data_IF_935487301513
#
_entry.id   IF_935487301513
#
_cell.length_a   1.000
_cell.length_b   1.000
_cell.length_c   1.000
_cell.angle_alpha   90.00
_cell.angle_beta   90.00
_cell.angle_gamma   90.00
#
_symmetry.space_group_name_H-M   'P 1'
#
loop_
_entity.id
_entity.type
_entity.pdbx_description
1 polymer ?
#
# COMPACT_ATOMS: atom_id res chain seq x y z
N UNK A 1 -8.83 -15.03 -1.50
CA UNK A 1 -8.63 -16.07 -0.51
C UNK A 1 -7.34 -16.59 -0.58
N UNK A 2 -6.88 -17.38 0.36
CA UNK A 2 -5.18 -17.92 0.28
C UNK A 2 -5.86 -19.56 0.45
N UNK A 3 -4.27 -20.31 0.72
CA UNK A 3 -4.05 -21.81 0.53
C UNK A 3 -5.03 -22.68 1.26
N UNK A 4 -5.51 -22.14 2.09
CA UNK A 4 -6.65 -22.97 2.93
C UNK A 4 -8.18 -22.67 3.11
N UNK A 5 -8.76 -21.77 2.00
CA UNK A 5 -9.88 -21.64 1.69
C UNK A 5 -10.00 -19.92 2.24
N UNK A 6 -9.64 -19.25 3.10
CA UNK A 6 -9.91 -18.34 4.02
C UNK A 6 -9.74 -17.01 3.30
N UNK A 7 -10.85 -16.47 3.21
CA UNK A 7 -11.20 -14.97 2.91
C UNK A 7 -11.44 -13.99 3.93
N UNK A 8 -10.05 -12.89 3.40
CA UNK A 8 -10.66 -11.64 3.39
C UNK A 8 -10.47 -10.30 2.51
N UNK A 9 -11.44 -9.62 2.88
CA UNK A 9 -11.57 -8.57 2.00
C UNK A 9 -10.90 -6.72 2.20
N UNK A 10 -10.41 -6.49 1.33
CA UNK A 10 -10.34 -4.35 2.27
C UNK A 10 -10.79 -3.88 0.54
N UNK A 11 -11.22 -2.69 0.85
CA UNK A 11 -11.92 -1.73 -0.66
C UNK A 11 -10.49 -1.30 -0.53
N UNK A 12 -9.67 -1.55 -2.36
CA UNK A 12 -8.94 -0.72 -2.74
C UNK A 12 -9.17 0.73 -3.56
N UNK A 13 -8.86 1.72 -3.67
CA UNK A 13 -8.82 2.32 -4.74
C UNK A 13 -7.84 3.02 -5.19
N UNK A 14 -7.81 2.71 -6.61
CA UNK A 14 -6.64 2.93 -7.67
C UNK A 14 -6.60 3.96 -7.82
N UNK A 15 -5.01 4.66 -7.94
CA UNK A 15 -4.21 5.92 -8.11
C UNK A 15 -4.48 5.48 -9.94
N UNK A 16 -5.15 6.99 -10.53
CA UNK A 16 -5.12 6.64 -11.63
C UNK A 16 -3.75 6.79 -12.18
N UNK A 17 -3.36 6.24 -13.42
CA UNK A 17 -1.84 5.69 -13.94
C UNK A 17 -1.48 6.73 -14.59
N UNK A 18 0.20 7.09 -14.36
CA UNK A 18 0.37 8.30 -14.53
C UNK A 18 0.55 9.35 -13.70
N UNK A 19 -0.35 9.40 -12.59
CA UNK A 19 -0.39 10.38 -11.40
C UNK A 19 1.21 10.81 -11.10
N UNK A 20 1.85 9.87 -10.71
CA UNK A 20 3.20 10.08 -9.98
C UNK A 20 4.09 10.71 -10.84
N UNK A 21 3.62 11.35 -12.22
CA UNK A 21 4.24 12.25 -13.16
C UNK A 21 3.65 13.03 -13.47
N UNK A 22 2.13 13.15 -12.75
CA UNK A 22 0.90 14.32 -13.09
C UNK A 22 1.24 14.67 -11.70
N UNK A 23 2.11 16.21 -12.08
CA UNK A 23 1.94 17.32 -11.15
C UNK A 23 1.21 17.96 -10.34
N UNK A 24 0.48 17.64 -9.04
CA UNK A 24 -0.44 18.15 -8.51
C UNK A 24 -0.94 19.88 -8.33
N UNK A 25 0.03 20.24 -8.81
CA UNK A 25 0.12 21.67 -8.77
C UNK A 25 -0.65 22.05 -10.27
N UNK A 26 -0.82 21.09 -11.48
CA UNK A 26 -1.57 21.43 -12.38
C UNK A 26 -3.03 20.73 -12.57
N UNK A 27 -3.17 19.80 -11.50
CA UNK A 27 -4.56 19.56 -11.41
C UNK A 27 -5.21 18.57 -12.86
N UNK A 28 -4.29 17.77 -13.40
CA UNK A 28 -4.94 16.93 -14.43
C UNK A 28 -5.74 16.03 -14.38
N UNK A 29 -5.73 15.32 -13.38
CA UNK A 29 -6.75 14.59 -13.43
C UNK A 29 -7.91 15.07 -12.99
N UNK A 30 -8.49 15.90 -12.90
CA UNK A 30 -9.55 16.89 -12.65
C UNK A 30 -9.55 17.10 -14.47
N UNK A 31 -9.10 17.71 -15.48
CA UNK A 31 -9.26 18.07 -17.12
C UNK A 31 -9.77 16.32 -17.26
N UNK A 32 -8.63 15.31 -16.95
CA UNK A 32 -9.26 14.22 -17.59
C UNK A 32 -10.30 13.35 -17.19
N UNK A 33 -11.17 13.65 -15.70
CA UNK A 33 -12.72 13.50 -15.02
C UNK A 33 -13.37 14.06 -16.06
N UNK A 34 -13.25 15.41 -16.71
CA UNK A 34 -14.26 16.43 -17.79
C UNK A 34 -14.35 15.66 -18.72
N UNK A 35 -13.35 14.57 -19.29
CA UNK A 35 -13.55 14.00 -20.63
C UNK A 35 -13.96 12.96 -20.85
N UNK A 36 -14.15 11.89 -19.31
CA UNK A 36 -14.55 10.35 -19.29
C UNK A 36 -16.68 10.40 -19.32
N UNK A 37 -16.54 9.38 -19.31
CA UNK A 37 -18.37 9.43 -19.71
C UNK A 37 -18.84 8.38 -19.03
N UNK A 38 -19.96 8.01 -18.12
CA UNK A 38 -20.59 7.20 -17.46
C UNK A 38 -20.28 5.67 -17.42
N UNK A 39 -19.61 4.78 -16.65
CA UNK A 39 -19.33 3.52 -16.94
C UNK A 39 -20.76 2.73 -16.36
N UNK A 40 -20.59 1.13 -16.85
CA UNK A 40 -22.02 0.12 -16.47
C UNK A 40 -20.60 -0.36 -15.37
N UNK A 41 -21.60 -0.98 -14.02
CA UNK A 41 -21.05 -1.36 -13.01
C UNK A 41 -22.56 -1.95 -12.21
N UNK A 42 -22.35 -3.61 -12.42
CA UNK A 42 -23.46 -4.02 -11.91
C UNK A 42 -25.03 -3.50 -12.18
N UNK A 43 -24.76 -4.03 -14.08
CA UNK A 43 -26.07 -3.07 -14.52
C UNK A 43 -26.63 -1.57 -14.17
N UNK A 44 -25.42 -0.82 -13.68
CA UNK A 44 -25.87 0.26 -13.23
C UNK A 44 -25.00 1.03 -14.01
N UNK A 45 -25.43 2.58 -14.33
CA UNK A 45 -24.95 3.89 -14.84
C UNK A 45 -24.10 4.61 -13.54
N UNK A 46 -22.34 4.08 -13.35
CA UNK A 46 -22.13 5.15 -12.52
C UNK A 46 -20.97 6.30 -13.01
N UNK A 47 -21.08 6.97 -12.21
CA UNK A 47 -19.79 7.71 -12.60
C UNK A 47 -18.29 7.36 -12.29
N UNK A 48 -17.27 7.82 -13.23
CA UNK A 48 -15.99 7.09 -13.17
C UNK A 48 -15.41 8.23 -11.85
N UNK A 49 -14.43 7.24 -11.50
CA UNK A 49 -13.74 8.33 -10.24
C UNK A 49 -12.22 8.38 -11.03
N UNK A 50 -11.78 9.44 -10.83
CA UNK A 50 -10.26 9.70 -11.55
C UNK A 50 -9.58 10.36 -10.11
N UNK A 51 -8.95 9.66 -9.49
CA UNK A 51 -8.04 9.98 -8.17
C UNK A 51 -6.71 10.90 -8.26
N UNK A 52 -6.68 12.19 -8.04
CA UNK A 52 -5.28 12.78 -7.69
C UNK A 52 -4.64 12.39 -6.31
N UNK A 53 -3.62 11.89 -6.56
CA UNK A 53 -3.03 11.65 -4.96
C UNK A 53 -1.04 11.80 -5.24
N UNK A 54 -0.99 12.73 -4.29
CA UNK A 54 0.18 13.19 -4.60
C UNK A 54 0.36 13.09 -2.88
N UNK A 55 2.12 13.00 -2.39
CA UNK A 55 2.50 13.29 -0.97
C UNK A 55 2.53 14.36 -0.56
N UNK A 56 2.13 15.00 0.25
CA UNK A 56 1.75 16.66 0.76
C UNK A 56 3.02 17.08 0.64
N UNK A 57 4.13 16.82 0.52
CA UNK A 57 5.36 17.91 1.07
C UNK A 57 5.55 18.43 -0.55
N UNK A 58 5.28 17.10 -1.75
CA UNK A 58 5.13 17.27 -3.23
C UNK A 58 4.21 19.10 -3.06
N UNK A 59 2.91 19.31 -2.44
CA UNK A 59 2.47 20.39 -2.63
C UNK A 59 2.88 21.91 -1.38
N UNK A 60 3.85 20.93 -0.90
CA UNK A 60 4.30 22.73 -0.01
C UNK A 60 5.29 22.64 0.58
N UNK A 61 6.36 22.07 0.81
CA UNK A 61 7.58 21.65 1.10
C UNK A 61 8.52 21.72 0.07
N UNK A 62 8.59 21.54 -1.09
CA UNK A 62 9.27 21.89 -2.48
C UNK A 62 8.53 22.85 -3.20
N UNK A 63 7.76 23.83 -2.50
CA UNK A 63 7.02 24.77 -3.12
C UNK A 63 6.39 25.72 -2.14
N UNK A 64 7.54 27.30 -2.40
CA UNK A 64 7.39 28.34 -1.85
C UNK A 64 5.68 29.00 -2.12
N UNK A 65 5.09 28.15 -3.06
CA UNK A 65 3.62 29.21 -2.64
C UNK A 65 2.31 28.16 -3.10
N UNK A 66 1.35 28.29 -2.70
CA UNK A 66 0.13 27.29 -2.96
C UNK A 66 -0.14 27.54 -4.55
N UNK A 67 -0.18 26.13 -5.09
CA UNK A 67 -0.57 26.47 -6.61
C UNK A 67 -1.83 26.88 -7.16
N UNK A 68 -1.70 27.74 -7.95
CA UNK A 68 -2.80 28.91 -8.84
C UNK A 68 -3.66 27.76 -8.87
N UNK A 69 -3.91 26.79 -10.04
CA UNK A 69 -4.08 25.68 -10.55
C UNK A 69 -5.27 25.26 -9.36
N UNK A 70 -5.08 25.10 -8.28
CA UNK A 70 -5.40 24.33 -7.61
C UNK A 70 -6.77 24.77 -7.22
N UNK A 71 -6.64 27.16 -7.00
CA UNK A 71 -8.01 27.07 -7.03
C UNK A 71 -8.92 27.53 -8.08
N UNK A 72 -8.01 27.61 -9.08
CA UNK A 72 -9.02 27.48 -10.19
C UNK A 72 -10.05 26.66 -10.56
N UNK A 73 -9.46 25.14 -10.36
CA UNK A 73 -10.21 23.95 -10.24
C UNK A 73 -11.37 23.89 -9.54
N UNK A 74 -11.40 24.46 -8.09
CA UNK A 74 -12.02 24.34 -6.64
C UNK A 74 -12.63 25.19 -7.43
N UNK A 75 -13.29 26.19 -8.23
CA UNK A 75 -14.10 27.54 -9.01
C UNK A 75 -14.45 26.62 -9.91
N UNK A 76 -14.33 26.05 -10.89
CA UNK A 76 -14.45 25.02 -11.88
C UNK A 76 -15.43 24.23 -11.78
N UNK A 77 -15.09 23.62 -10.55
CA UNK A 77 -15.42 21.97 -9.92
C UNK A 77 -16.97 22.38 -9.41
N UNK A 78 -16.48 23.21 -8.89
CA UNK A 78 -17.85 23.53 -7.45
C UNK A 78 -18.99 23.57 -8.29
N UNK A 79 -20.25 22.96 -7.71
CA UNK A 79 -21.20 23.08 -8.56
C UNK A 79 -21.67 21.82 -9.67
N UNK A 80 -20.30 21.92 -10.54
CA UNK A 80 -20.18 20.88 -11.95
C UNK A 80 -20.78 19.74 -11.58
N UNK A 81 -20.94 19.09 -13.01
CA UNK A 81 -21.16 17.36 -13.13
C UNK A 81 -19.45 16.80 -12.93
N UNK A 82 -18.48 17.25 -12.72
CA UNK A 82 -17.10 16.99 -12.00
C UNK A 82 -16.92 17.49 -10.94
N UNK A 83 -17.36 17.30 -9.68
CA UNK A 83 -17.54 17.48 -8.30
C UNK A 83 -16.02 16.79 -7.40
N UNK A 84 -15.53 17.58 -6.96
CA UNK A 84 -14.20 17.36 -6.09
C UNK A 84 -14.96 16.35 -5.15
N UNK A 85 -14.85 15.39 -4.57
CA UNK A 85 -15.00 14.44 -3.56
C UNK A 85 -14.11 13.31 -2.92
N UNK A 86 -14.59 12.64 -1.90
CA UNK A 86 -13.02 12.37 -0.96
C UNK A 86 -13.74 10.29 -1.24
N UNK A 87 -12.88 9.42 -1.29
CA UNK A 87 -12.84 8.08 -1.84
C UNK A 87 -14.04 7.78 -0.83
N UNK A 88 -14.46 8.24 0.13
CA UNK A 88 -15.49 8.12 1.29
C UNK A 88 -17.02 7.93 0.80
N UNK A 89 -16.82 9.41 0.30
CA UNK A 89 -18.26 10.15 -0.38
C UNK A 89 -18.61 9.53 -1.59
N UNK A 90 -17.52 8.95 -2.24
CA UNK A 90 -17.76 7.99 -3.80
C UNK A 90 -18.00 6.64 -3.70
N UNK A 91 -17.60 6.29 -2.31
CA UNK A 91 -18.09 4.59 -2.06
C UNK A 91 -19.73 4.72 -1.77
N UNK A 92 -19.91 5.74 -0.87
CA UNK A 92 -21.39 5.91 -0.16
C UNK A 92 -22.29 6.34 -1.69
N UNK A 93 -21.81 6.97 -2.72
CA UNK A 93 -22.98 7.64 -3.29
C UNK A 93 -22.81 5.79 -4.36
N UNK A 94 -21.99 4.53 -4.07
CA UNK A 94 -22.33 3.79 -5.03
C UNK A 94 -23.08 2.46 -4.29
N UNK A 95 -22.88 2.90 -2.98
CA UNK A 95 -24.11 2.05 -2.23
C UNK A 95 -25.03 2.67 -2.02
N UNK A 96 -25.29 3.74 -2.01
CA UNK A 96 -26.59 4.45 -1.98
C UNK A 96 -27.48 3.60 -3.18
N UNK A 97 -26.42 3.94 -4.39
CA UNK A 97 -27.08 3.29 -5.58
C UNK A 97 -27.21 2.08 -5.95
N UNK A 98 -26.92 1.15 -4.87
CA UNK A 98 -27.03 -0.23 -4.48
C UNK A 98 -26.12 -0.85 -4.94
N UNK A 99 -25.36 -0.68 -5.01
CA UNK A 99 -23.65 -1.48 -5.53
C UNK A 99 -23.45 -1.92 -4.28
N UNK A 100 -23.07 -3.33 -4.21
CA UNK A 100 -22.03 -4.34 -3.34
C UNK A 100 -20.80 -4.12 -3.30
N UNK A 101 -20.27 -4.24 -2.22
CA UNK A 101 -18.81 -4.75 -2.17
C UNK A 101 -18.60 -5.73 -3.36
N UNK A 102 -19.37 -6.63 -3.41
CA UNK A 102 -19.10 -8.41 -4.28
C UNK A 102 -19.54 -7.71 -5.45
N UNK A 103 -19.72 -6.62 -5.81
CA UNK A 103 -20.15 -5.62 -7.31
C UNK A 103 -18.49 -5.36 -7.69
N UNK A 104 -18.19 -5.02 -6.98
CA UNK A 104 -16.76 -4.00 -7.33
C UNK A 104 -15.48 -4.81 -7.71
N UNK A 105 -14.81 -4.28 -8.82
CA UNK A 105 -13.89 -5.37 -9.74
C UNK A 105 -12.62 -5.81 -8.42
N UNK A 106 -12.34 -7.45 -8.73
CA UNK A 106 -11.38 -7.66 -8.31
C UNK A 106 -9.83 -7.08 -8.35
N UNK A 107 -9.38 -6.47 -7.34
CA UNK A 107 -8.05 -6.31 -7.68
C UNK A 107 -6.77 -7.30 -7.50
N UNK A 108 -6.09 -7.52 -8.57
CA UNK A 108 -4.75 -8.60 -8.54
C UNK A 108 -3.65 -7.97 -8.69
N UNK A 109 -2.74 -8.13 -8.09
CA UNK A 109 -1.53 -7.81 -8.70
C UNK A 109 -0.74 -8.44 -9.86
N UNK A 110 -0.19 -7.51 -10.43
CA UNK A 110 0.70 -7.97 -12.43
C UNK A 110 0.76 -8.83 -12.18
N UNK A 111 0.52 -9.85 -13.08
CA UNK A 111 1.62 -10.95 -12.95
C UNK A 111 0.74 -12.28 -11.96
N UNK A 112 0.01 -12.45 -11.16
CA UNK A 112 -0.70 -12.79 -10.07
C UNK A 112 -1.84 -13.38 -10.46
N UNK A 113 -2.70 -13.31 -11.32
CA UNK A 113 -3.69 -13.33 -12.17
C UNK A 113 -3.31 -15.27 -12.64
N UNK A 114 -2.15 -15.34 -13.30
CA UNK A 114 -1.29 -16.54 -13.39
C UNK A 114 -1.57 -17.68 -12.08
N UNK A 115 -1.30 -16.95 -11.24
CA UNK A 115 -1.50 -18.43 -10.01
C UNK A 115 -3.01 -18.44 -9.96
N UNK A 116 -3.79 -17.66 -10.01
CA UNK A 116 -5.34 -18.24 -9.84
C UNK A 116 -6.02 -18.78 -10.93
N UNK A 117 -5.21 -18.82 -12.47
CA UNK A 117 -5.44 -19.61 -13.91
C UNK A 117 -5.17 -21.34 -13.49
N UNK A 118 -4.33 -21.57 -12.11
CA UNK A 118 -3.67 -23.14 -12.36
C UNK A 118 -4.00 -23.39 -10.65
N UNK A 119 -4.08 -22.56 -9.94
CA UNK A 119 -4.58 -22.61 -8.41
C UNK A 119 -6.21 -22.72 -7.92
N UNK A 120 -6.60 -23.59 -7.57
CA UNK A 120 -7.56 -23.20 -6.53
C UNK A 120 -7.80 -22.88 -4.93
N UNK A 121 -7.87 -21.80 -4.45
CA UNK A 121 -7.53 -21.42 -3.08
C UNK A 121 -8.28 -23.05 -2.31
N UNK A 122 -7.80 -23.15 -1.13
CA UNK A 122 -7.91 -24.50 -0.41
C UNK A 122 -7.60 -25.45 -1.03
N UNK A 123 -6.46 -25.66 -2.14
CA UNK A 123 -5.88 -26.88 -2.46
C UNK A 123 -4.32 -27.03 -1.75
N UNK A 124 -3.88 -25.78 -0.91
CA UNK A 124 -2.87 -26.59 0.57
C UNK A 124 -1.95 -25.70 -0.12
N UNK A 125 -0.93 -25.23 1.00
CA UNK A 125 0.20 -24.30 1.25
C UNK A 125 1.35 -25.07 -0.25
N UNK A 126 1.47 -26.13 0.02
CA UNK A 126 2.28 -27.11 -0.90
C UNK A 126 2.23 -26.46 -2.16
N UNK A 127 1.00 -27.34 -3.05
CA UNK A 127 0.48 -26.90 -3.97
C UNK A 127 0.70 -25.39 -4.23
N UNK A 128 0.39 -24.61 -3.46
CA UNK A 128 0.76 -23.34 -3.98
C UNK A 128 2.06 -22.71 -4.04
N UNK A 129 2.92 -23.14 -3.25
CA UNK A 129 4.51 -23.21 -3.23
C UNK A 129 5.03 -23.93 -5.09
N UNK A 130 4.71 -24.77 -5.42
CA UNK A 130 4.64 -25.26 -6.66
C UNK A 130 4.64 -24.90 -7.67
N UNK A 131 3.19 -24.34 -7.22
CA UNK A 131 2.29 -23.34 -8.75
C UNK A 131 3.36 -22.11 -8.96
N UNK A 132 3.89 -21.49 -7.73
CA UNK A 132 4.43 -19.74 -7.84
C UNK A 132 5.60 -20.23 -8.41
N UNK A 133 6.76 -22.10 -8.19
CA UNK A 133 8.10 -22.27 -8.40
C UNK A 133 7.84 -22.02 -10.05
N UNK A 134 6.76 -22.95 -10.56
CA UNK A 134 6.85 -23.17 -11.80
C UNK A 134 6.55 -21.78 -12.90
N UNK A 135 5.69 -21.03 -12.26
CA UNK A 135 5.77 -19.40 -12.47
C UNK A 135 7.03 -18.66 -12.99
N UNK A 136 8.01 -18.73 -11.44
CA UNK A 136 9.42 -18.22 -11.91
C UNK A 136 10.10 -18.87 -12.77
N UNK A 137 9.84 -20.11 -12.58
CA UNK A 137 10.64 -20.72 -14.00
C UNK A 137 10.75 -20.12 -15.44
N UNK A 138 9.00 -20.48 -15.54
CA UNK A 138 8.46 -19.88 -17.17
C UNK A 138 8.92 -18.10 -17.44
N UNK A 139 8.84 -17.84 -16.29
CA UNK A 139 8.98 -16.20 -16.65
C UNK A 139 9.74 -15.29 -15.91
N UNK A 140 10.82 -14.71 -15.95
CA UNK A 140 11.57 -14.06 -14.80
C UNK A 140 11.62 -12.81 -14.23
N UNK A 141 9.95 -12.53 -15.18
CA UNK A 141 9.75 -11.04 -14.50
C UNK A 141 8.58 -11.51 -13.58
N UNK A 142 7.94 -12.84 -13.37
CA UNK A 142 6.77 -13.63 -12.32
C UNK A 142 7.64 -13.55 -10.76
N UNK A 143 7.35 -12.15 -10.08
CA UNK A 143 7.62 -12.68 -8.50
C UNK A 143 6.43 -12.14 -7.28
N UNK A 144 6.98 -13.06 -6.28
CA UNK A 144 6.07 -13.03 -5.23
C UNK A 144 6.15 -11.94 -4.30
N UNK A 145 7.90 -11.26 -4.77
CA UNK A 145 8.43 -9.99 -3.82
C UNK A 145 7.61 -8.57 -4.51
N UNK A 146 7.37 -7.83 -3.85
CA UNK A 146 7.84 -6.19 -4.32
C UNK A 146 6.29 -5.83 -5.00
N UNK A 147 5.58 -5.51 -4.27
CA UNK A 147 4.25 -4.51 -5.12
C UNK A 147 5.02 -3.32 -4.34
N UNK A 148 5.85 -2.51 -5.31
CA UNK A 148 5.86 -0.91 -5.10
C UNK A 148 4.86 -0.32 -6.22
N UNK A 149 4.51 1.16 -5.37
CA UNK A 149 3.46 1.88 -6.03
C UNK A 149 4.36 2.60 -7.14
N UNK A 150 6.19 2.49 -7.07
CA UNK A 150 6.64 3.25 -8.75
C UNK A 150 6.78 1.38 -9.25
N UNK A 151 6.00 0.35 -9.23
CA UNK A 151 6.86 -0.20 -10.46
C UNK A 151 7.85 -0.97 -10.48
N UNK A 152 8.94 0.05 -10.06
CA UNK A 152 10.59 -0.32 -10.50
C UNK A 152 11.48 -0.22 -9.45
N UNK A 153 11.18 0.79 -7.91
CA UNK A 153 12.03 -0.29 -7.07
C UNK A 153 11.58 -1.17 -6.13
N UNK A 154 12.71 -2.04 -6.12
CA UNK A 154 12.60 -3.08 -4.96
C UNK A 154 12.82 -2.60 -3.62
N UNK A 155 11.77 -3.10 -2.63
CA UNK A 155 11.59 -2.37 -1.32
C UNK A 155 12.66 -4.22 -0.78
N UNK A 156 13.08 -4.56 -1.24
CA UNK A 156 13.26 -6.32 -0.47
C UNK A 156 14.71 -5.99 -1.27
N UNK A 157 15.28 -5.96 -2.53
CA UNK A 157 16.62 -6.72 -2.81
C UNK A 157 17.54 -5.72 -2.49
N UNK A 158 18.49 -5.78 -2.20
CA UNK A 158 19.86 -5.78 -1.58
C UNK A 158 19.67 -4.36 -0.40
N UNK A 159 18.61 -5.00 -0.03
CA UNK A 159 18.50 -4.21 2.03
C UNK A 159 18.14 -5.45 2.88
N UNK A 160 18.81 -6.65 2.51
CA UNK A 160 19.43 -7.31 3.48
C UNK A 160 19.92 -7.20 5.05
N UNK A 161 21.20 -6.13 4.64
CA UNK A 161 21.26 -5.54 5.79
C UNK A 161 20.43 -4.66 6.74
N UNK A 162 19.32 -4.23 6.55
CA UNK A 162 18.02 -3.80 6.97
C UNK A 162 17.16 -4.66 7.80
N UNK A 163 16.65 -4.80 6.19
CA UNK A 163 15.30 -6.08 7.20
C UNK A 163 15.68 -7.27 7.58
N UNK A 164 17.32 -8.00 7.59
CA UNK A 164 17.27 -9.38 8.61
C UNK A 164 17.39 -8.97 9.40
N UNK A 165 18.35 -7.26 10.13
CA UNK A 165 18.23 -7.08 11.54
C UNK A 165 16.23 -6.83 11.95
N UNK A 166 15.46 -5.92 11.05
CA UNK A 166 13.68 -6.21 11.39
C UNK A 166 13.42 -7.02 12.01
N UNK A 167 13.67 -8.04 11.05
CA UNK A 167 12.51 -8.90 11.56
C UNK A 167 13.47 -9.93 12.47
N UNK A 168 14.57 -10.04 12.54
CA UNK A 168 15.30 -10.15 14.32
C UNK A 168 14.42 -9.50 15.35
N UNK A 169 14.68 -8.50 15.47
CA UNK A 169 14.08 -7.63 16.20
C UNK A 169 11.91 -7.87 16.45
N UNK A 170 11.52 -8.02 15.55
CA UNK A 170 10.03 -8.28 15.54
C UNK A 170 10.14 -9.61 15.87
N UNK A 171 10.78 -10.67 15.73
CA UNK A 171 10.65 -12.61 16.17
C UNK A 171 11.28 -11.93 17.57
N UNK A 172 12.43 -11.00 18.34
CA UNK A 172 12.53 -10.89 19.57
C UNK A 172 11.78 -10.54 20.17
N UNK A 173 10.85 -9.22 19.86
CA UNK A 173 9.88 -9.06 20.53
C UNK A 173 8.64 -9.96 20.67
N UNK A 174 8.02 -10.67 19.74
CA UNK A 174 7.56 -11.75 20.11
C UNK A 174 7.97 -12.83 21.27
N UNK A 175 9.03 -13.52 20.92
CA UNK A 175 9.27 -13.81 22.17
C UNK A 175 9.68 -13.70 23.46
N UNK A 176 10.40 -12.65 23.26
CA UNK A 176 10.64 -12.60 24.80
C UNK A 176 9.09 -11.11 25.70
N UNK A 177 8.02 -10.76 24.46
CA UNK A 177 7.43 -9.94 24.98
C UNK A 177 5.90 -10.41 24.81
N UNK A 178 5.65 -10.13 23.81
CA UNK A 178 4.19 -11.59 23.31
C UNK A 178 3.75 -12.53 24.15
N UNK A 179 4.96 -13.24 24.18
CA UNK A 179 4.78 -15.10 24.21
C UNK A 179 4.65 -15.01 25.94
N UNK A 180 5.48 -14.42 26.01
CA UNK A 180 5.76 -14.48 27.93
C UNK A 180 4.22 -14.04 28.33
N UNK A 181 3.74 -12.87 27.94
CA UNK A 181 2.95 -11.80 28.20
C UNK A 181 3.26 -10.72 28.59
N UNK A 182 4.05 -10.08 28.29
CA UNK A 182 4.72 -9.52 29.61
C UNK A 182 3.32 -8.54 29.27
N UNK A 183 3.53 -7.47 31.12
CA UNK A 183 2.26 -6.50 30.95
C UNK A 183 2.58 -5.29 30.23
N UNK A 184 1.52 -4.60 29.55
CA UNK A 184 1.56 -3.34 28.87
C UNK A 184 2.01 -2.45 29.91
N UNK A 185 1.73 -2.27 31.23
CA UNK A 185 2.07 -1.48 32.21
C UNK A 185 3.67 -1.69 32.55
N UNK A 186 4.37 -2.44 32.23
CA UNK A 186 5.85 -2.45 32.54
C UNK A 186 6.44 -1.85 31.43
N UNK A 187 7.07 -0.54 31.95
CA UNK A 187 7.92 0.36 31.44
C UNK A 187 9.00 0.04 29.92
N UNK A 188 9.37 -1.45 30.31
CA UNK A 188 10.34 -1.57 28.80
C UNK A 188 9.21 -2.75 27.95
N UNK A 189 8.08 -2.95 27.74
CA UNK A 189 7.08 -3.44 27.20
C UNK A 189 7.06 -2.03 26.07
N UNK A 190 6.44 -0.98 26.59
CA UNK A 190 6.03 0.30 25.88
C UNK A 190 7.59 0.54 25.08
N UNK A 191 8.51 0.82 25.10
CA UNK A 191 9.94 1.18 25.32
C UNK A 191 10.73 -0.04 23.95
N UNK A 192 10.37 -1.14 23.99
CA UNK A 192 10.54 -1.93 23.17
C UNK A 192 9.64 -1.82 21.74
N UNK A 193 8.44 -1.49 22.18
CA UNK A 193 7.43 -1.73 21.02
C UNK A 193 7.34 -0.30 20.36
N UNK A 194 7.87 0.51 21.42
CA UNK A 194 7.97 1.90 20.32
C UNK A 194 9.09 1.97 19.42
N UNK A 195 10.32 1.49 19.74
CA UNK A 195 11.35 0.99 19.09
C UNK A 195 11.65 0.04 17.99
N UNK A 196 10.53 -1.06 18.32
CA UNK A 196 10.20 -2.03 16.83
C UNK A 196 8.98 -1.49 15.89
N UNK A 197 8.49 -0.68 16.49
CA UNK A 197 7.08 0.00 15.43
C UNK A 197 8.06 1.19 14.48
N UNK A 198 9.14 2.20 15.20
CA UNK A 198 9.98 2.74 14.35
C UNK A 198 10.89 1.89 13.64
N UNK A 199 11.47 0.83 14.09
CA UNK A 199 12.14 0.21 12.87
C UNK A 199 11.74 -0.22 11.65
N UNK A 200 10.48 -0.10 11.64
CA UNK A 200 9.25 -1.04 10.45
C UNK A 200 9.07 -0.03 9.52
N UNK A 201 9.28 1.40 9.53
CA UNK A 201 9.10 2.66 8.32
C UNK A 201 10.03 2.23 7.19
N UNK A 202 9.59 1.94 5.95
CA UNK A 202 10.19 1.85 4.87
C UNK A 202 10.88 3.15 4.46
N UNK A 203 10.94 4.18 5.17
CA UNK A 203 11.81 5.41 5.02
C UNK A 203 13.45 4.94 4.58
N UNK A 204 13.71 3.98 5.51
CA UNK A 204 14.71 3.35 5.59
C UNK A 204 15.58 2.48 4.58
N UNK A 205 14.23 2.22 3.80
CA UNK A 205 14.78 1.72 2.50
C UNK A 205 14.54 2.58 1.14
N UNK A 206 13.97 3.70 1.03
CA UNK A 206 13.37 4.77 0.56
C UNK A 206 14.37 5.65 -0.58
N UNK A 207 15.18 6.37 0.58
CA UNK A 207 16.20 6.76 0.34
C UNK A 207 17.40 5.94 -0.42
N UNK A 208 17.70 5.12 -0.45
CA UNK A 208 18.99 4.00 -1.07
C UNK A 208 19.60 3.83 0.43
N UNK A 209 20.49 3.20 0.14
CA UNK A 209 21.97 2.71 1.03
C UNK A 209 22.40 3.94 2.06
N UNK A 210 22.92 3.56 2.84
CA UNK A 210 23.90 4.78 3.42
C UNK A 210 23.01 4.63 5.40
N UNK A 211 23.19 6.25 5.28
CA UNK A 211 22.79 6.58 6.92
C UNK A 211 21.31 6.38 6.98
N UNK A 212 20.50 6.56 6.17
CA UNK A 212 19.43 6.44 6.71
C UNK A 212 19.27 4.22 7.15
N UNK A 213 20.15 3.63 6.16
CA UNK A 213 20.16 2.37 6.56
C UNK A 213 20.74 1.81 8.09
N UNK A 214 21.53 2.99 8.08
CA UNK A 214 22.33 2.67 9.39
C UNK A 214 21.51 3.09 10.96
N UNK A 215 20.38 4.38 10.70
CA UNK A 215 19.43 4.60 11.80
C UNK A 215 18.18 3.03 11.82
N UNK A 216 17.83 2.86 10.58
CA UNK A 216 17.60 1.19 10.67
C UNK A 216 17.72 0.44 11.63
N UNK A 217 18.96 -0.10 11.77
CA UNK A 217 19.66 -0.88 12.47
C UNK A 217 19.97 -0.78 13.15
N UNK A 218 20.57 0.65 14.20
CA UNK A 218 20.31 1.34 15.21
C UNK A 218 19.25 1.01 16.00
N UNK A 219 18.40 1.22 15.36
CA UNK A 219 16.70 1.05 15.62
C UNK A 219 16.23 -0.06 16.54
N UNK A 220 16.68 -0.98 15.02
CA UNK A 220 16.29 -2.42 15.35
C UNK A 220 17.21 -3.17 16.90
N UNK A 221 18.71 -2.60 16.93
CA UNK A 221 19.17 -3.30 17.33
C UNK A 221 18.90 -2.78 19.05
N UNK A 222 18.19 -1.31 19.05
CA UNK A 222 17.84 -0.64 20.43
C UNK A 222 16.84 -1.41 20.65
N UNK A 223 15.25 -1.96 19.64
CA UNK A 223 14.26 -2.86 20.16
C UNK A 223 14.70 -3.93 20.44
N UNK A 224 15.57 -4.79 19.85
CA UNK A 224 16.15 -6.14 20.65
C UNK A 224 16.91 -6.07 22.40
N UNK A 225 18.05 -4.96 22.37
CA UNK A 225 18.29 -4.95 23.30
C UNK A 225 17.39 -4.82 24.72
N UNK A 226 16.14 -3.92 24.49
CA UNK A 226 14.96 -3.53 25.31
C UNK A 226 14.37 -5.00 25.24
N UNK A 227 13.66 -5.87 24.81
CA UNK A 227 13.28 -6.67 24.58
C UNK A 227 13.83 -7.89 25.40
N UNK A 228 15.29 -8.12 24.56
CA UNK A 228 16.39 -8.84 25.99
C UNK A 228 16.52 -8.73 26.88
N UNK A 229 16.18 -7.58 28.23
CA UNK A 229 16.43 -7.53 28.95
C UNK A 229 14.98 -7.16 29.71
N UNK A 230 13.49 -7.89 29.45
CA UNK A 230 12.28 -7.91 29.59
C UNK A 230 12.58 -9.10 30.70
#
# INVERSE_FOLDING_TARGET
TNSKGETVSIIAVIKTQGSDTKLVAQMQPYYEAKGLSRWELAGKSVPPLVTQIADGENGGVMMNEFPGMFFQVMHEASGSDVPMMNATEYLEHLFAMGIKESDLPTLQPLLQKRIWERFKPGDGPEKLEQTIAELKKEDGRFHMEGGSWTNDISWVRGYDNVLGPMEKASSTFYEKVLKPKVPTTDPRYRNALFHLMSSQTSCYRYWGQGLWTDYGREICRRASAVAESI
#
